data_IF_748889153685
#
_entry.id   IF_748889153685
#
_cell.length_a   1.000
_cell.length_b   1.000
_cell.length_c   1.000
_cell.angle_alpha   90.00
_cell.angle_beta   90.00
_cell.angle_gamma   90.00
#
_symmetry.space_group_name_H-M   'P 1'
#
loop_
_entity.id
_entity.type
_entity.pdbx_description
1 polymer ?
#
# COMPACT_ATOMS: atom_id res chain seq x y z
N UNK A 1 5.77 8.21 -41.90
CA UNK A 1 7.55 7.40 -41.43
C UNK A 1 7.33 8.31 -40.11
N UNK A 2 7.82 7.88 -38.82
CA UNK A 2 8.39 8.40 -37.40
C UNK A 2 7.36 7.83 -36.79
N UNK A 3 7.50 6.44 -36.32
CA UNK A 3 7.52 5.97 -34.79
C UNK A 3 8.87 6.18 -34.16
N UNK A 4 9.02 6.83 -32.80
CA UNK A 4 9.96 6.51 -31.64
C UNK A 4 9.25 5.90 -30.63
N UNK A 5 9.37 4.84 -30.42
CA UNK A 5 9.28 3.73 -29.39
C UNK A 5 10.55 4.34 -28.49
N UNK A 6 10.16 4.50 -26.93
CA UNK A 6 11.33 4.14 -25.88
C UNK A 6 10.95 5.05 -24.67
N UNK A 7 10.56 4.71 -23.44
CA UNK A 7 10.89 4.24 -22.65
C UNK A 7 11.05 4.97 -21.28
N UNK A 8 9.97 5.29 -20.35
CA UNK A 8 10.42 4.59 -18.97
C UNK A 8 11.15 5.29 -17.71
N UNK A 9 10.50 5.74 -16.90
CA UNK A 9 11.12 6.80 -16.16
C UNK A 9 11.95 6.11 -14.58
N UNK A 10 13.26 6.71 -14.29
CA UNK A 10 14.00 6.16 -13.65
C UNK A 10 14.45 7.43 -12.74
N UNK A 11 13.76 7.27 -11.84
CA UNK A 11 14.25 7.21 -10.35
C UNK A 11 14.61 7.97 -9.89
N UNK A 12 14.37 9.09 -8.82
CA UNK A 12 14.87 9.83 -7.78
C UNK A 12 16.20 9.17 -7.03
N UNK A 13 17.36 10.11 -7.07
CA UNK A 13 18.01 9.82 -6.04
C UNK A 13 18.89 10.31 -5.76
N UNK A 14 18.95 11.85 -5.85
CA UNK A 14 19.86 12.87 -5.26
C UNK A 14 20.51 12.81 -3.95
N UNK A 15 20.99 11.85 -3.54
CA UNK A 15 21.97 12.02 -1.55
C UNK A 15 22.98 11.57 -2.35
N UNK A 16 24.29 12.49 -2.62
CA UNK A 16 25.70 12.45 -3.12
C UNK A 16 25.71 13.61 -1.72
N UNK A 17 25.90 13.04 -0.46
CA UNK A 17 26.77 13.93 0.46
C UNK A 17 26.72 12.78 1.54
N UNK A 18 28.47 12.55 1.82
CA UNK A 18 28.31 12.41 3.25
C UNK A 18 29.00 11.34 3.35
N UNK A 19 31.10 11.47 3.55
CA UNK A 19 31.78 12.04 3.97
C UNK A 19 33.47 11.50 4.22
N UNK A 20 33.86 11.57 3.40
CA UNK A 20 35.12 10.56 3.29
C UNK A 20 36.35 11.06 4.34
N UNK A 21 36.66 10.21 5.43
CA UNK A 21 37.76 10.01 5.92
C UNK A 21 37.38 11.33 7.55
N UNK A 22 37.91 10.15 8.83
CA UNK A 22 38.74 10.31 10.22
C UNK A 22 38.74 8.81 10.46
N UNK A 23 39.89 8.01 10.13
CA UNK A 23 40.31 7.03 11.32
C UNK A 23 41.30 7.05 12.13
N UNK A 24 40.98 6.96 13.11
CA UNK A 24 41.99 7.15 14.54
C UNK A 24 42.07 5.24 14.79
N UNK A 25 42.91 5.26 15.74
CA UNK A 25 43.45 3.98 15.16
C UNK A 25 43.51 3.57 17.06
N UNK A 26 42.31 3.13 17.25
CA UNK A 26 42.67 2.31 18.56
C UNK A 26 43.05 0.62 17.99
N UNK A 27 44.51 0.72 18.84
CA UNK A 27 45.15 -0.20 18.85
C UNK A 27 44.96 -1.40 20.31
N UNK A 28 44.75 -2.41 19.92
CA UNK A 28 44.95 -3.48 21.14
C UNK A 28 43.56 -4.43 21.54
N UNK A 29 44.04 -5.98 20.84
CA UNK A 29 43.56 -6.81 21.50
C UNK A 29 43.18 -7.94 20.65
N UNK A 30 44.12 -8.57 21.17
CA UNK A 30 43.69 -10.42 21.10
C UNK A 30 43.29 -11.34 20.18
N UNK A 31 43.91 -12.08 19.62
CA UNK A 31 43.01 -13.00 18.55
C UNK A 31 42.34 -14.25 20.07
N UNK A 32 40.77 -14.23 19.98
CA UNK A 32 40.56 -15.63 20.33
C UNK A 32 39.96 -16.58 19.31
N UNK A 33 40.38 -17.57 19.43
CA UNK A 33 39.91 -18.32 18.30
C UNK A 33 38.98 -19.55 18.44
N UNK A 34 38.08 -18.78 18.80
CA UNK A 34 36.85 -20.10 19.10
C UNK A 34 35.53 -19.21 19.36
N UNK A 35 34.56 -18.58 18.66
CA UNK A 35 33.18 -18.24 18.34
C UNK A 35 32.58 -18.18 17.25
N UNK A 36 31.96 -19.26 16.51
CA UNK A 36 31.16 -19.33 15.50
C UNK A 36 30.15 -18.50 15.26
N UNK A 37 30.54 -17.27 14.52
CA UNK A 37 29.14 -16.14 14.48
C UNK A 37 28.02 -16.71 14.91
N UNK A 38 27.08 -16.07 15.49
CA UNK A 38 25.69 -16.53 16.28
C UNK A 38 25.30 -15.78 14.67
N UNK A 39 24.48 -16.59 13.79
CA UNK A 39 23.43 -16.13 13.08
C UNK A 39 21.83 -16.17 13.91
N UNK A 40 21.99 -15.15 14.32
CA UNK A 40 20.86 -14.75 15.25
C UNK A 40 19.85 -15.38 15.22
N UNK A 41 19.24 -15.49 15.72
CA UNK A 41 18.27 -16.72 16.52
C UNK A 41 16.93 -15.69 16.91
N UNK A 42 16.28 -15.55 15.47
CA UNK A 42 15.36 -14.62 14.97
C UNK A 42 14.05 -15.08 15.90
N UNK A 43 13.94 -13.82 16.98
CA UNK A 43 13.12 -13.80 18.22
C UNK A 43 11.90 -13.30 17.62
N UNK A 44 11.15 -14.05 17.70
CA UNK A 44 9.81 -13.92 17.13
C UNK A 44 9.33 -15.04 16.24
N UNK A 45 7.94 -15.87 17.08
CA UNK A 45 7.27 -16.77 16.65
C UNK A 45 6.40 -16.73 15.25
N UNK A 46 6.22 -17.10 14.48
CA UNK A 46 5.45 -17.81 13.39
C UNK A 46 4.12 -17.69 14.13
N UNK A 47 3.60 -17.98 15.17
CA UNK A 47 2.71 -18.71 15.60
C UNK A 47 1.37 -18.04 15.54
N UNK A 48 1.13 -16.77 15.19
CA UNK A 48 0.28 -15.50 14.98
C UNK A 48 -0.09 -15.20 13.26
N UNK A 49 0.77 -15.59 12.24
CA UNK A 49 0.04 -15.54 10.81
C UNK A 49 -0.97 -16.02 10.65
N UNK A 50 -2.26 -15.44 10.01
CA UNK A 50 -3.14 -16.17 9.75
C UNK A 50 -4.19 -15.94 10.61
N UNK A 51 -3.82 -15.69 11.75
CA UNK A 51 -4.79 -15.86 13.05
C UNK A 51 -6.33 -15.14 12.96
N UNK A 52 -6.31 -13.92 12.75
CA UNK A 52 -6.82 -13.19 12.42
C UNK A 52 -7.93 -13.36 11.08
N UNK A 53 -7.68 -14.31 10.12
CA UNK A 53 -7.95 -14.52 8.99
C UNK A 53 -9.13 -15.89 9.02
N UNK A 54 -8.59 -17.01 10.03
CA UNK A 54 -8.95 -18.22 10.21
C UNK A 54 -9.89 -17.89 11.71
N UNK A 55 -9.78 -16.99 12.50
CA UNK A 55 -11.29 -16.22 13.22
C UNK A 55 -12.12 -16.08 12.71
N UNK A 56 -12.36 -14.95 11.50
CA UNK A 56 -13.17 -14.45 11.07
C UNK A 56 -14.10 -15.46 10.07
N UNK A 57 -15.55 -15.58 10.69
CA UNK A 57 -16.70 -16.14 9.50
C UNK A 57 -16.20 -15.76 8.32
N UNK A 58 -15.80 -16.62 7.70
CA UNK A 58 -16.48 -16.57 5.98
C UNK A 58 -17.58 -16.46 5.26
N UNK A 59 -17.92 -15.19 4.98
CA UNK A 59 -19.09 -15.16 4.66
C UNK A 59 -18.79 -14.85 2.87
N UNK A 60 -19.51 -15.50 2.23
CA UNK A 60 -20.26 -15.89 1.30
C UNK A 60 -20.43 -14.71 -0.13
N UNK A 61 -19.69 -14.43 -0.69
CA UNK A 61 -20.64 -13.26 -1.16
C UNK A 61 -21.56 -13.63 -1.79
N UNK A 62 -22.45 -11.93 -1.98
CA UNK A 62 -23.75 -12.19 -2.22
C UNK A 62 -23.81 -11.97 -3.83
N UNK A 63 -24.82 -12.51 -4.18
CA UNK A 63 -25.38 -12.03 -5.63
C UNK A 63 -25.56 -11.25 -5.72
N UNK A 64 -24.93 -9.78 -6.68
CA UNK A 64 -24.98 -8.67 -7.05
C UNK A 64 -25.60 -8.38 -8.21
N UNK A 65 -26.33 -7.73 -8.84
CA UNK A 65 -26.66 -7.26 -10.18
C UNK A 65 -25.46 -6.61 -10.81
N UNK A 66 -24.67 -6.91 -12.16
CA UNK A 66 -23.56 -6.38 -12.51
C UNK A 66 -23.99 -4.59 -12.90
N UNK A 67 -23.08 -4.29 -12.40
CA UNK A 67 -23.30 -3.02 -13.12
C UNK A 67 -22.83 -2.85 -14.49
N UNK A 68 -23.25 -1.68 -14.80
CA UNK A 68 -22.68 -1.82 -16.41
C UNK A 68 -22.05 -0.69 -16.35
N UNK A 69 -20.77 -1.26 -17.73
CA UNK A 69 -19.37 -0.74 -17.47
C UNK A 69 -19.26 0.79 -18.61
N UNK A 70 -18.26 0.89 -18.38
CA UNK A 70 -18.26 2.55 -19.57
C UNK A 70 -19.35 3.43 -19.14
N UNK A 71 -19.77 3.76 -20.59
CA UNK A 71 -20.59 5.10 -21.01
C UNK A 71 -21.49 4.64 -20.11
N UNK A 72 -22.36 3.83 -20.39
CA UNK A 72 -23.82 3.62 -19.37
C UNK A 72 -23.58 4.00 -18.17
N UNK A 73 -22.29 3.29 -17.43
CA UNK A 73 -22.12 3.76 -15.95
C UNK A 73 -21.90 5.01 -15.25
N UNK A 74 -21.34 5.87 -16.18
CA UNK A 74 -20.78 7.49 -16.61
C UNK A 74 -22.10 8.00 -16.80
N UNK A 75 -23.39 7.74 -17.57
CA UNK A 75 -24.40 8.28 -17.53
C UNK A 75 -25.30 8.63 -16.10
N UNK A 76 -25.07 6.89 -15.78
CA UNK A 76 -26.39 6.81 -14.31
C UNK A 76 -25.76 7.40 -13.37
N UNK A 77 -23.91 7.76 -13.30
CA UNK A 77 -22.92 8.59 -12.38
C UNK A 77 -23.58 9.75 -12.40
N UNK A 78 -23.83 10.36 -13.95
CA UNK A 78 -23.86 11.99 -13.87
C UNK A 78 -25.42 12.05 -13.57
N UNK A 79 -26.58 11.74 -13.74
CA UNK A 79 -27.77 11.55 -13.66
C UNK A 79 -27.92 11.32 -11.86
N UNK A 80 -27.27 10.59 -11.41
CA UNK A 80 -27.31 10.46 -9.81
C UNK A 80 -26.43 11.37 -9.24
N UNK A 81 -26.12 12.05 -9.71
CA UNK A 81 -24.91 13.31 -9.11
C UNK A 81 -25.31 14.51 -8.87
N UNK A 82 -25.94 14.95 -10.21
CA UNK A 82 -26.07 16.34 -10.63
C UNK A 82 -27.71 16.29 -11.17
N UNK A 83 -28.18 15.39 -11.68
CA UNK A 83 -29.54 15.67 -12.87
C UNK A 83 -30.52 15.23 -11.71
N UNK A 84 -30.57 14.14 -10.84
CA UNK A 84 -31.85 13.43 -10.07
C UNK A 84 -31.26 14.23 -8.25
N UNK A 85 -30.58 14.66 -8.18
CA UNK A 85 -29.99 14.95 -6.74
C UNK A 85 -30.35 16.29 -6.31
N UNK A 86 -31.33 16.94 -6.42
CA UNK A 86 -32.38 18.14 -5.77
C UNK A 86 -31.60 18.52 -4.46
N UNK A 87 -31.05 19.32 -4.25
CA UNK A 87 -30.28 19.51 -2.97
C UNK A 87 -31.57 20.56 -2.55
N UNK A 88 -31.77 19.60 -1.43
CA UNK A 88 -33.03 19.86 -0.49
C UNK A 88 -32.75 20.49 0.21
N UNK A 89 -33.16 21.59 0.87
CA UNK A 89 -32.98 22.44 2.22
C UNK A 89 -32.33 21.56 3.28
N UNK A 90 -30.75 22.01 3.63
CA UNK A 90 -30.36 21.37 4.78
C UNK A 90 -28.89 20.86 4.10
N UNK A 91 -28.17 20.44 4.94
CA UNK A 91 -26.57 19.67 4.88
C UNK A 91 -26.44 18.36 3.52
N UNK A 92 -25.91 18.35 2.61
CA UNK A 92 -25.81 17.76 1.75
C UNK A 92 -25.52 16.40 2.38
N UNK A 93 -26.06 15.33 1.91
CA UNK A 93 -26.01 13.42 3.03
C UNK A 93 -25.10 13.30 1.67
N UNK A 94 -24.06 12.56 2.33
CA UNK A 94 -22.56 11.56 1.68
C UNK A 94 -23.88 10.24 0.76
N UNK A 95 -22.94 9.68 -0.66
CA UNK A 95 -23.29 9.08 -0.99
C UNK A 95 -23.53 7.44 -0.57
N UNK A 96 -22.50 7.23 0.53
CA UNK A 96 -23.23 6.29 1.98
C UNK A 96 -22.85 6.85 3.13
N UNK A 97 -24.04 7.36 3.56
CA UNK A 97 -24.30 7.87 4.85
C UNK A 97 -25.48 6.62 5.00
N UNK A 98 -25.15 6.54 6.36
CA UNK A 98 -25.42 4.95 6.72
C UNK A 98 -26.55 5.33 8.13
N UNK A 99 -26.81 6.66 8.22
CA UNK A 99 -28.05 7.33 8.94
C UNK A 99 -29.08 6.92 9.04
N UNK A 100 -29.96 6.67 9.21
CA UNK A 100 -31.50 6.35 8.97
C UNK A 100 -31.98 7.18 9.14
#
# INVERSE_FOLDING_TARGET
>A
MGCTRRDRPHHLNIIHRRREENPSPFAGGSADPFVKTTMGKVHGSLARAGKVRGQTPKVAKQDKKKKPRGRAHKRLQHNRRFVTAVVGFGKKRGPNSSEK
#
